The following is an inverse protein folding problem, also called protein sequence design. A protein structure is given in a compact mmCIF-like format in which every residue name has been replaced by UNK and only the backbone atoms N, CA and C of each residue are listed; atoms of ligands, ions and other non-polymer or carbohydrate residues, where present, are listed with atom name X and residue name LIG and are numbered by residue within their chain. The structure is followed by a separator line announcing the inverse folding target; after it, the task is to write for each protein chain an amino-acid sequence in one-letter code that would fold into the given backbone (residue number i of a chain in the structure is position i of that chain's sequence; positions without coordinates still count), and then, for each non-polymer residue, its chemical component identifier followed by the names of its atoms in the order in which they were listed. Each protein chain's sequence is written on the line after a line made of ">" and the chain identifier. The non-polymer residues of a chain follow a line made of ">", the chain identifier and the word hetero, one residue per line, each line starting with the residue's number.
data_IF_785225988995
#
_entry.id   IF_785225988995
#
_cell.length_a   1.000
_cell.length_b   1.000
_cell.length_c   1.000
_cell.angle_alpha   90.00
_cell.angle_beta   90.00
_cell.angle_gamma   90.00
#
_symmetry.space_group_name_H-M   'P 1'
#
loop_
_entity.id
_entity.type
_entity.pdbx_description
1 polymer ?
#
# COMPACT_ATOMS: atom_id res chain seq x y z
N UNK A 1 -17.93 44.64 12.48
CA UNK A 1 -16.96 44.29 13.54
C UNK A 1 -17.37 43.47 14.64
N UNK A 2 -16.56 42.48 15.17
CA UNK A 2 -16.43 41.72 16.16
C UNK A 2 -15.95 41.97 17.23
N UNK A 3 -16.40 42.56 18.35
CA UNK A 3 -15.44 42.49 19.98
C UNK A 3 -15.31 41.40 20.11
N UNK A 4 -14.11 40.59 20.11
CA UNK A 4 -13.96 39.00 20.52
C UNK A 4 -13.26 39.36 21.60
N UNK A 5 -13.59 38.75 22.84
CA UNK A 5 -12.98 38.68 24.29
C UNK A 5 -12.10 37.61 23.98
N UNK A 6 -10.95 37.44 24.30
CA UNK A 6 -10.08 36.23 24.63
C UNK A 6 -10.14 36.07 26.37
N UNK A 7 -11.14 35.13 26.70
CA UNK A 7 -11.08 34.52 27.87
C UNK A 7 -9.99 33.77 28.26
N UNK A 8 -9.37 33.99 28.68
CA UNK A 8 -8.24 32.78 29.08
C UNK A 8 -8.72 32.13 30.50
N UNK A 9 -8.99 30.70 30.41
CA UNK A 9 -9.16 29.79 31.53
C UNK A 9 -8.49 29.70 32.51
N UNK A 10 -7.25 29.86 32.22
CA UNK A 10 -6.28 29.24 33.49
C UNK A 10 -5.80 30.74 34.08
N UNK A 11 -6.22 31.11 35.43
CA UNK A 11 -5.54 32.21 36.45
C UNK A 11 -4.05 32.23 36.70
N UNK A 12 -3.07 31.72 36.38
CA UNK A 12 -1.76 31.91 36.11
C UNK A 12 -1.77 33.20 34.94
N UNK A 13 -2.24 32.90 33.80
CA UNK A 13 -2.05 33.60 32.54
C UNK A 13 -2.87 34.85 32.39
N UNK A 14 -4.12 34.86 33.18
CA UNK A 14 -4.69 36.14 33.46
C UNK A 14 -4.36 37.19 33.82
N UNK A 15 -3.27 37.32 34.73
CA UNK A 15 -2.10 38.01 35.09
C UNK A 15 -1.47 39.03 34.89
N UNK A 16 -1.21 38.00 32.86
CA UNK A 16 0.12 38.29 32.16
C UNK A 16 -0.70 39.58 31.67
N UNK A 17 -1.91 39.29 31.27
CA UNK A 17 -3.04 40.31 30.23
C UNK A 17 -3.87 41.61 30.93
N UNK A 18 -3.63 42.12 32.11
CA UNK A 18 -4.05 43.00 32.35
C UNK A 18 -3.41 44.20 32.76
N UNK A 19 -2.32 43.74 32.25
CA UNK A 19 -1.39 45.49 32.22
C UNK A 19 -0.48 45.43 31.06
N UNK A 20 -1.38 44.75 30.11
CA UNK A 20 0.20 45.21 28.59
C UNK A 20 -1.81 45.60 27.95
N UNK A 21 -1.99 46.79 28.10
CA UNK A 21 -3.30 46.80 27.62
C UNK A 21 -3.30 48.16 26.32
N UNK A 22 -1.57 48.02 25.68
CA UNK A 22 -1.21 48.77 24.63
C UNK A 22 -2.49 47.80 23.66
N UNK A 23 -3.40 47.56 23.35
CA UNK A 23 -4.31 46.96 22.02
C UNK A 23 -3.05 46.74 21.17
N UNK A 24 -3.22 45.18 21.15
CA UNK A 24 -2.99 44.18 20.16
C UNK A 24 -4.42 44.09 19.27
N UNK A 25 -3.81 44.83 18.29
CA UNK A 25 -4.88 44.85 17.38
C UNK A 25 -4.79 43.47 16.17
N UNK A 26 -5.86 42.95 16.19
CA UNK A 26 -6.11 41.41 15.88
C UNK A 26 -7.09 41.99 15.24
N UNK A 27 -6.75 41.43 13.79
CA UNK A 27 -7.93 40.87 12.77
C UNK A 27 -8.26 39.69 12.74
N UNK A 28 -9.53 39.39 13.25
CA UNK A 28 -10.17 37.78 13.10
C UNK A 28 -10.96 37.82 11.79
N UNK A 29 -10.16 36.96 10.63
CA UNK A 29 -11.32 36.70 9.24
C UNK A 29 -12.22 36.02 9.76
N UNK A 30 -13.08 35.71 9.62
CA UNK A 30 -14.53 34.42 9.49
C UNK A 30 -14.38 33.90 8.19
N UNK A 31 -13.61 32.80 8.24
CA UNK A 31 -13.24 31.84 6.96
C UNK A 31 -14.90 31.13 6.76
N UNK A 32 -15.29 31.27 5.99
CA UNK A 32 -16.70 31.07 5.46
C UNK A 32 -16.31 29.50 4.59
N UNK A 33 -16.98 28.74 5.28
CA UNK A 33 -17.20 27.06 4.82
C UNK A 33 -18.67 26.99 3.92
N UNK A 34 -18.66 26.33 3.16
CA UNK A 34 -19.90 25.97 1.84
C UNK A 34 -20.03 24.58 1.90
N UNK A 35 -21.48 24.33 2.09
CA UNK A 35 -21.76 23.21 2.05
C UNK A 35 -21.54 22.34 0.99
N UNK A 36 -21.13 21.20 0.61
CA UNK A 36 -20.42 19.96 -0.16
C UNK A 36 -21.71 19.84 -1.20
N UNK A 37 -22.10 19.89 -1.93
CA UNK A 37 -23.07 19.16 -2.62
C UNK A 37 -23.28 18.48 -3.96
N UNK A 38 -23.74 17.21 -3.76
CA UNK A 38 -23.43 16.22 -4.85
C UNK A 38 -24.13 16.93 -6.15
N UNK A 39 -23.69 16.14 -7.56
CA UNK A 39 -24.52 16.23 -8.86
C UNK A 39 -26.09 16.69 -9.10
N UNK A 40 -27.13 15.66 -8.17
CA UNK A 40 -28.33 15.83 -8.09
C UNK A 40 -28.55 16.71 -6.95
N UNK A 41 -27.73 17.34 -6.21
CA UNK A 41 -28.19 18.30 -5.23
C UNK A 41 -28.25 17.36 -3.36
N UNK A 42 -27.80 16.67 -3.80
CA UNK A 42 -27.42 15.59 -2.07
C UNK A 42 -27.02 16.29 -1.45
N UNK A 43 -26.96 16.82 0.09
CA UNK A 43 -26.57 17.94 0.82
C UNK A 43 -25.68 16.71 2.14
N UNK A 44 -25.61 15.22 2.15
CA UNK A 44 -25.06 14.35 2.72
C UNK A 44 -23.83 13.38 2.43
N UNK A 45 -23.33 13.16 2.91
CA UNK A 45 -22.17 12.33 2.80
C UNK A 45 -22.20 11.00 3.79
N UNK A 46 -21.26 10.05 3.19
CA UNK A 46 -21.37 9.06 4.28
C UNK A 46 -20.05 8.58 5.24
N UNK A 47 -19.90 8.57 6.09
CA UNK A 47 -18.75 8.26 6.49
C UNK A 47 -18.89 6.83 7.64
N UNK A 48 -17.99 6.13 6.53
CA UNK A 48 -17.54 4.31 7.30
C UNK A 48 -16.59 5.07 7.99
N UNK A 49 -16.34 3.94 9.36
CA UNK A 49 -15.29 4.43 10.23
C UNK A 49 -15.18 2.89 10.72
N UNK A 50 -13.91 2.70 10.60
CA UNK A 50 -13.34 1.20 11.33
C UNK A 50 -12.34 1.92 12.47
N UNK A 51 -12.00 3.06 12.40
CA UNK A 51 -11.06 3.63 13.28
C UNK A 51 -11.23 3.06 14.94
N UNK A 52 -12.15 3.18 15.26
CA UNK A 52 -12.73 2.22 16.60
C UNK A 52 -12.21 1.10 16.55
N UNK A 53 -12.13 0.62 15.95
CA UNK A 53 -11.62 -1.58 15.76
C UNK A 53 -10.54 -1.21 16.66
N UNK A 54 -9.00 -0.23 16.39
CA UNK A 54 -7.97 -0.25 16.67
C UNK A 54 -7.71 -0.04 17.94
N UNK A 55 -9.05 0.68 18.23
CA UNK A 55 -8.84 1.62 19.86
C UNK A 55 -9.37 0.25 21.14
N UNK A 56 -10.42 -0.44 20.55
CA UNK A 56 -11.44 -0.73 21.54
C UNK A 56 -11.35 -2.79 21.27
N UNK A 57 -10.64 -2.91 20.25
CA UNK A 57 -10.61 -4.28 19.97
C UNK A 57 -11.41 -4.48 19.14
N UNK A 58 -11.91 -5.44 18.10
CA UNK A 58 -12.54 -5.80 17.79
C UNK A 58 -14.24 -5.89 18.09
N UNK A 59 -14.76 -4.50 18.65
CA UNK A 59 -15.93 -4.63 19.25
C UNK A 59 -17.09 -4.02 18.30
N UNK A 60 -16.84 -3.69 16.76
CA UNK A 60 -17.33 -3.30 15.76
C UNK A 60 -17.96 -4.48 15.13
N UNK A 61 -16.84 -5.69 14.92
CA UNK A 61 -17.16 -7.04 14.48
C UNK A 61 -17.98 -7.76 15.27
N UNK A 62 -17.30 -7.94 16.37
CA UNK A 62 -17.97 -8.51 17.55
C UNK A 62 -19.57 -8.29 17.98
N UNK A 63 -20.10 -6.74 17.62
CA UNK A 63 -21.52 -6.25 17.93
C UNK A 63 -22.11 -6.86 16.61
N UNK A 64 -21.31 -7.73 15.41
CA UNK A 64 -22.57 -7.86 14.63
C UNK A 64 -22.66 -6.05 13.35
N UNK A 65 -22.09 -5.18 13.80
CA UNK A 65 -22.48 -3.69 13.22
C UNK A 65 -20.30 -4.04 12.43
N UNK A 66 -20.70 -4.64 11.34
CA UNK A 66 -19.12 -4.26 10.53
C UNK A 66 -19.42 -3.10 9.46
N UNK A 67 -18.44 -2.17 9.01
CA UNK A 67 -18.40 -1.33 8.46
C UNK A 67 -19.66 -0.10 8.77
N UNK A 68 -19.92 0.53 10.12
CA UNK A 68 -20.53 0.86 10.93
C UNK A 68 -20.42 2.34 9.84
N UNK A 69 -21.89 3.28 9.02
CA UNK A 69 -22.00 3.85 8.51
C UNK A 69 -22.90 5.08 8.88
N UNK A 70 -22.61 6.14 8.89
CA UNK A 70 -22.96 7.21 9.42
C UNK A 70 -23.22 8.95 7.93
N UNK A 71 -24.37 9.25 7.86
CA UNK A 71 -24.69 10.29 7.19
C UNK A 71 -24.14 11.46 7.70
N UNK A 72 -23.06 12.16 7.15
CA UNK A 72 -22.05 13.15 7.47
C UNK A 72 -22.27 14.78 6.77
N UNK A 73 -22.39 15.71 7.21
CA UNK A 73 -22.39 17.28 6.30
C UNK A 73 -20.81 17.15 6.05
N UNK A 74 -20.40 17.59 4.96
CA UNK A 74 -19.41 18.07 4.61
C UNK A 74 -19.02 19.30 4.04
N UNK A 75 -18.39 20.29 4.28
CA UNK A 75 -17.88 21.67 4.25
C UNK A 75 -16.90 21.39 3.82
N UNK A 76 -16.72 22.60 2.58
CA UNK A 76 -15.50 23.05 2.13
C UNK A 76 -15.24 24.61 2.66
N UNK A 77 -13.55 24.67 2.60
CA UNK A 77 -13.32 26.06 3.13
C UNK A 77 -13.08 26.76 1.63
N UNK A 78 -14.24 28.06 1.59
CA UNK A 78 -13.95 28.75 0.45
C UNK A 78 -13.14 29.14 -0.25
N UNK A 79 -12.16 29.58 0.45
CA UNK A 79 -10.85 30.25 0.20
C UNK A 79 -9.77 29.40 -0.08
N UNK A 80 -9.69 28.20 0.04
CA UNK A 80 -9.31 26.64 0.19
C UNK A 80 -9.66 25.50 -0.67
N UNK A 81 -9.70 25.30 -1.60
CA UNK A 81 -10.17 24.21 -2.40
C UNK A 81 -9.91 22.82 -1.91
N UNK A 82 -9.84 21.57 -1.34
CA UNK A 82 -9.28 20.34 -1.34
C UNK A 82 -9.41 20.54 0.72
N UNK A 83 -9.63 21.02 1.30
CA UNK A 83 -9.99 21.62 2.84
C UNK A 83 -11.60 21.51 3.32
N UNK A 84 -11.43 20.63 3.79
CA UNK A 84 -12.59 20.37 4.36
C UNK A 84 -12.58 19.78 5.72
N UNK A 85 -14.46 19.97 6.17
CA UNK A 85 -14.45 19.85 7.40
C UNK A 85 -15.33 19.04 7.48
N UNK A 86 -15.71 17.70 8.42
CA UNK A 86 -16.82 17.04 8.92
C UNK A 86 -17.31 17.19 10.03
N UNK A 87 -19.11 18.02 10.09
CA UNK A 87 -19.85 17.86 10.68
C UNK A 87 -20.14 16.87 11.79
N UNK A 88 -20.15 16.75 13.10
CA UNK A 88 -20.50 15.75 14.05
C UNK A 88 -20.33 14.18 13.42
N UNK A 89 -19.41 13.70 12.89
CA UNK A 89 -18.76 12.24 13.04
C UNK A 89 -19.56 11.45 13.63
N UNK A 90 -18.86 11.88 15.20
CA UNK A 90 -19.19 11.45 16.62
C UNK A 90 -20.22 11.88 17.29
N UNK A 91 -21.33 11.83 16.95
CA UNK A 91 -22.34 12.15 18.08
C UNK A 91 -22.87 11.24 18.79
N UNK A 92 -23.42 11.51 19.25
CA UNK A 92 -23.92 10.07 20.86
C UNK A 92 -24.36 9.07 20.01
N UNK A 93 -25.26 8.98 18.92
CA UNK A 93 -26.34 8.01 18.07
C UNK A 93 -24.67 7.22 17.54
N UNK A 94 -23.97 8.18 17.19
CA UNK A 94 -22.92 6.96 16.41
C UNK A 94 -22.05 6.74 17.31
N UNK A 95 -21.29 7.11 18.21
CA UNK A 95 -20.72 6.46 19.24
C UNK A 95 -21.27 5.02 20.02
N UNK A 96 -22.50 5.84 20.38
CA UNK A 96 -23.53 4.44 20.76
C UNK A 96 -23.77 3.16 19.94
N UNK A 97 -23.88 2.80 18.77
CA UNK A 97 -24.02 2.06 17.71
C UNK A 97 -22.37 1.15 17.73
N UNK A 98 -21.56 2.17 17.77
CA UNK A 98 -19.61 1.71 17.24
C UNK A 98 -19.38 1.40 18.49
N UNK A 99 -19.28 1.92 19.52
CA UNK A 99 -18.64 0.92 20.99
C UNK A 99 -18.91 1.05 22.20
N UNK A 100 -20.63 1.36 21.93
CA UNK A 100 -21.54 1.01 23.16
C UNK A 100 -22.01 2.39 24.34
N UNK A 101 -22.68 2.56 24.87
CA UNK A 101 -23.39 3.42 25.52
C UNK A 101 -22.66 4.01 27.00
N UNK A 102 -21.72 3.06 26.75
CA UNK A 102 -20.46 3.91 28.06
C UNK A 102 -19.73 5.26 27.78
N UNK A 103 -19.75 5.16 25.98
CA UNK A 103 -18.59 5.72 25.56
C UNK A 103 -19.15 7.42 24.91
N UNK A 104 -20.53 7.20 25.05
CA UNK A 104 -21.65 8.13 24.55
C UNK A 104 -21.36 9.78 24.79
N UNK A 105 -20.04 9.59 25.93
CA UNK A 105 -20.01 11.43 25.93
C UNK A 105 -19.14 12.53 25.12
N UNK A 106 -20.07 13.06 24.60
CA UNK A 106 -19.65 14.08 23.78
C UNK A 106 -20.52 15.26 23.39
N UNK A 107 -19.71 16.28 22.87
CA UNK A 107 -20.39 17.75 23.54
C UNK A 107 -21.08 18.08 23.04
N UNK A 108 -22.20 19.02 23.73
CA UNK A 108 -23.04 19.21 23.63
C UNK A 108 -23.03 20.36 22.43
N UNK A 109 -22.27 20.49 21.62
CA UNK A 109 -22.00 22.00 20.47
C UNK A 109 -21.53 21.11 19.39
N UNK A 110 -22.04 21.68 18.00
CA UNK A 110 -21.28 21.30 16.84
C UNK A 110 -19.70 20.92 16.82
N UNK A 111 -19.39 19.81 16.51
CA UNK A 111 -17.65 19.21 16.29
C UNK A 111 -17.67 19.43 14.55
N UNK A 112 -16.12 19.67 14.62
CA UNK A 112 -16.05 19.96 13.23
C UNK A 112 -14.71 18.88 13.08
N UNK A 113 -14.55 17.69 12.54
CA UNK A 113 -13.21 17.21 11.81
C UNK A 113 -12.59 17.39 10.37
N UNK A 114 -11.77 18.11 10.26
CA UNK A 114 -10.71 18.83 9.49
C UNK A 114 -9.94 17.77 8.85
N UNK A 115 -10.08 17.64 7.37
CA UNK A 115 -9.52 16.76 6.15
C UNK A 115 -8.95 17.68 5.22
N UNK A 116 -7.57 17.59 5.25
CA UNK A 116 -6.92 18.54 4.34
C UNK A 116 -6.58 17.11 2.89
N UNK A 117 -6.90 17.43 2.06
CA UNK A 117 -7.36 16.52 0.52
C UNK A 117 -6.85 17.57 -0.62
N UNK A 118 -5.92 18.76 -0.12
CA UNK A 118 -5.49 19.72 -1.54
C UNK A 118 -4.54 19.10 -2.32
N UNK A 119 -4.22 17.69 -1.84
CA UNK A 119 -3.26 17.10 -2.95
C UNK A 119 -3.97 16.14 -2.44
N UNK A 120 -4.69 15.33 -3.37
CA UNK A 120 -5.80 14.09 -3.43
C UNK A 120 -5.22 12.79 -3.87
N UNK A 121 -3.61 12.75 -3.83
CA UNK A 121 -2.80 11.82 -3.58
C UNK A 121 -2.59 11.59 -2.28
N UNK A 122 -2.69 12.53 -1.27
CA UNK A 122 -1.97 12.73 0.05
C UNK A 122 -2.77 13.37 0.68
N UNK A 123 -4.08 12.92 1.22
CA UNK A 123 -5.12 13.18 1.99
C UNK A 123 -4.66 13.01 3.29
N UNK A 124 -4.81 13.86 4.17
CA UNK A 124 -4.01 13.60 5.69
C UNK A 124 -5.14 14.45 6.40
N UNK A 125 -5.45 13.92 8.01
CA UNK A 125 -5.62 14.65 8.75
C UNK A 125 -4.66 15.80 9.74
N UNK A 126 -5.36 16.99 9.90
CA UNK A 126 -4.30 17.98 10.73
C UNK A 126 -4.64 17.56 12.13
N UNK A 127 -3.30 17.85 12.82
CA UNK A 127 -3.67 17.39 14.48
C UNK A 127 -4.98 18.00 14.81
N UNK A 128 -5.30 17.86 15.93
CA UNK A 128 -6.87 18.26 16.01
C UNK A 128 -8.10 17.37 17.01
N UNK A 129 -8.99 18.12 17.96
CA UNK A 129 -9.03 17.16 18.80
C UNK A 129 -10.20 15.98 18.12
N UNK A 130 -10.59 15.22 18.81
CA UNK A 130 -11.33 14.02 18.50
C UNK A 130 -12.85 14.19 18.21
N UNK A 131 -13.17 15.59 19.20
CA UNK A 131 -14.65 15.68 19.32
C UNK A 131 -15.33 14.71 20.20
N UNK A 132 -15.08 13.71 21.14
CA UNK A 132 -15.71 12.97 21.75
C UNK A 132 -15.02 12.67 23.16
N UNK A 133 -15.27 12.13 24.02
CA UNK A 133 -14.47 11.36 25.34
C UNK A 133 -14.06 10.07 25.34
N UNK A 134 -12.94 10.16 25.61
CA UNK A 134 -12.67 8.37 25.65
C UNK A 134 -12.19 8.07 27.55
N UNK A 135 -12.65 7.27 28.00
CA UNK A 135 -12.13 7.02 29.38
C UNK A 135 -12.14 7.82 30.50
N UNK A 136 -13.03 8.82 30.63
CA UNK A 136 -13.02 9.92 31.18
C UNK A 136 -11.98 11.04 30.83
N UNK A 137 -11.73 11.37 29.82
CA UNK A 137 -10.76 12.44 29.29
C UNK A 137 -11.81 13.03 28.57
N UNK A 138 -11.43 14.18 28.58
CA UNK A 138 -12.28 14.92 27.98
C UNK A 138 -12.39 15.23 26.70
N UNK A 139 -12.86 15.37 25.60
CA UNK A 139 -12.69 15.17 24.00
C UNK A 139 -11.74 16.79 23.81
N UNK A 140 -11.67 17.68 24.11
CA UNK A 140 -10.29 18.33 24.01
C UNK A 140 -9.01 17.99 24.09
N UNK A 141 -8.96 16.55 25.00
CA UNK A 141 -7.34 16.25 25.00
C UNK A 141 -7.64 15.02 24.36
N UNK A 142 -8.05 14.91 23.71
CA UNK A 142 -7.98 13.44 22.91
C UNK A 142 -7.81 14.29 21.26
N UNK A 143 -6.76 13.14 20.87
CA UNK A 143 -6.49 14.03 19.67
C UNK A 143 -6.67 12.96 18.53
N UNK A 144 -6.85 13.60 17.21
CA UNK A 144 -6.64 12.76 15.72
C UNK A 144 -5.45 13.74 14.94
N UNK A 145 -5.13 12.45 13.98
CA UNK A 145 -3.47 13.24 13.35
C UNK A 145 -3.81 11.92 11.96
N UNK A 146 -3.01 12.36 11.24
CA UNK A 146 -2.28 11.55 10.19
C UNK A 146 -1.31 10.18 10.50
N UNK A 147 -1.12 9.52 10.65
CA UNK A 147 0.07 8.42 11.10
C UNK A 147 0.78 8.30 10.32
N UNK A 148 1.48 6.89 9.42
CA UNK A 148 2.40 7.06 8.36
C UNK A 148 2.24 6.77 7.02
N UNK A 149 0.71 6.39 7.15
CA UNK A 149 0.02 6.28 5.59
C UNK A 149 -1.02 7.57 4.96
N UNK A 150 -1.20 8.13 3.71
CA UNK A 150 -1.62 8.90 3.18
C UNK A 150 -3.01 8.40 3.13
N UNK A 151 -4.37 9.15 2.76
CA UNK A 151 -5.57 9.06 1.92
C UNK A 151 -5.73 9.45 0.94
N UNK A 152 -6.46 8.76 0.03
CA UNK A 152 -6.30 9.33 -1.80
C UNK A 152 -8.70 9.52 -1.49
N UNK A 153 -8.25 10.79 -2.61
CA UNK A 153 -9.36 11.34 -2.63
C UNK A 153 -9.79 10.85 -4.33
N UNK A 154 -10.65 10.30 -4.74
CA UNK A 154 -10.95 9.58 -6.17
C UNK A 154 -12.19 9.80 -6.24
N UNK A 155 -12.68 10.51 -7.29
CA UNK A 155 -14.54 10.22 -7.74
C UNK A 155 -15.18 10.59 -7.16
N UNK A 156 -14.74 11.49 -5.51
CA UNK A 156 -15.90 11.99 -4.80
C UNK A 156 -15.83 10.94 -3.05
N UNK A 157 -14.45 10.09 -3.30
CA UNK A 157 -14.37 8.55 -2.54
C UNK A 157 -13.03 9.46 -1.90
N UNK A 158 -13.31 9.40 -0.04
CA UNK A 158 -12.11 9.85 0.47
C UNK A 158 -11.83 8.47 1.05
N UNK A 159 -10.38 7.67 1.14
CA UNK A 159 -10.19 6.13 0.76
C UNK A 159 -8.83 6.35 2.30
N UNK A 160 -9.22 5.96 3.45
CA UNK A 160 -7.90 6.02 4.31
C UNK A 160 -7.30 4.41 4.60
N UNK A 161 -6.44 4.28 4.09
CA UNK A 161 -5.96 2.75 4.15
C UNK A 161 -5.40 2.30 5.60
N UNK A 162 -5.37 1.33 6.03
CA UNK A 162 -4.45 1.13 7.14
C UNK A 162 -3.69 1.96 7.63
N UNK A 163 -3.08 2.35 8.75
CA UNK A 163 -2.14 3.47 9.42
C UNK A 163 -2.53 4.60 8.77
N UNK A 164 -3.17 4.99 8.33
CA UNK A 164 -3.09 6.45 7.87
C UNK A 164 -4.28 7.25 8.72
N UNK A 165 -4.78 6.84 9.41
CA UNK A 165 -5.40 7.66 10.52
C UNK A 165 -4.89 6.60 12.05
N UNK A 166 -4.79 8.28 12.77
CA UNK A 166 -3.73 7.93 14.32
C UNK A 166 -5.03 8.50 15.50
N UNK A 167 -5.08 7.80 16.50
CA UNK A 167 -6.00 8.26 17.47
C UNK A 167 -4.31 8.75 18.49
N UNK A 168 -4.62 9.81 19.29
CA UNK A 168 -3.62 9.97 20.20
C UNK A 168 -4.39 10.41 21.76
N UNK A 169 -4.17 9.85 22.41
CA UNK A 169 -4.81 10.04 23.74
C UNK A 169 -3.53 10.71 24.24
N UNK A 170 -3.55 12.32 24.82
CA UNK A 170 -2.39 12.42 25.47
C UNK A 170 -2.89 12.66 27.18
N UNK A 171 -1.26 11.59 27.40
CA UNK A 171 -1.39 12.60 28.97
C UNK A 171 -1.75 11.31 30.22
N UNK A 172 -2.91 11.08 30.01
CA UNK A 172 -3.58 10.21 31.41
C UNK A 172 -1.99 8.76 31.83
N UNK A 173 -1.86 8.33 30.35
CA UNK A 173 -0.96 6.71 30.68
C UNK A 173 0.57 7.33 30.23
N UNK A 174 1.35 5.78 30.60
CA UNK A 174 2.65 5.88 30.16
C UNK A 174 2.61 6.46 28.52
N UNK A 175 3.17 7.28 27.75
CA UNK A 175 3.30 7.84 26.64
C UNK A 175 3.96 6.53 25.47
N UNK A 176 3.72 5.24 26.02
CA UNK A 176 4.16 4.23 24.35
C UNK A 176 2.90 3.38 24.26
N UNK A 177 1.39 3.60 24.95
CA UNK A 177 0.23 3.03 25.23
C UNK A 177 -0.34 3.62 24.02
N UNK A 178 -0.69 4.66 23.84
CA UNK A 178 -1.86 5.16 23.49
C UNK A 178 -2.34 6.01 22.07
N UNK A 179 -1.10 5.43 21.43
CA UNK A 179 -1.07 5.89 19.64
C UNK A 179 -1.64 4.79 19.18
N UNK A 180 -3.09 4.63 18.30
CA UNK A 180 -3.58 3.65 18.04
C UNK A 180 -3.79 4.02 16.19
N UNK A 181 -3.47 3.53 15.51
CA UNK A 181 -3.78 3.85 13.77
C UNK A 181 -4.94 2.76 13.45
N UNK A 182 -5.81 3.09 12.40
CA UNK A 182 -6.66 2.30 12.02
C UNK A 182 -5.92 0.99 11.33
N UNK A 183 -7.02 -0.16 11.39
CA UNK A 183 -6.59 -1.35 11.05
C UNK A 183 -7.00 -1.69 9.46
N UNK A 184 -8.10 -1.40 9.32
CA UNK A 184 -8.82 -1.43 8.20
C UNK A 184 -9.08 -0.25 7.26
N UNK A 185 -9.45 0.01 6.53
CA UNK A 185 -9.77 0.95 5.49
C UNK A 185 -11.27 1.21 5.91
N UNK A 186 -10.66 3.18 6.03
CA UNK A 186 -11.82 4.15 6.53
C UNK A 186 -12.53 4.62 5.27
N UNK A 187 -13.66 5.17 5.12
CA UNK A 187 -14.21 5.74 3.66
C UNK A 187 -14.89 6.99 3.90
N UNK A 188 -14.80 8.22 3.46
CA UNK A 188 -15.63 9.37 3.13
C UNK A 188 -16.40 9.49 1.85
N UNK A 189 -17.56 9.31 1.74
CA UNK A 189 -18.41 9.35 0.24
C UNK A 189 -18.87 10.79 0.63
N UNK A 190 -18.59 11.50 -0.76
CA UNK A 190 -18.93 12.63 -0.89
C UNK A 190 -20.21 12.67 -1.06
N UNK A 191 -21.59 13.64 -0.90
CA UNK A 191 -23.00 13.91 -1.23
C UNK A 191 -23.11 13.10 -2.54
N UNK A 192 -23.52 12.37 -3.08
CA UNK A 192 -24.18 11.71 -4.76
C UNK A 192 -22.66 10.74 -5.34
N UNK A 193 -21.36 10.76 -4.39
CA UNK A 193 -20.85 9.53 -4.62
C UNK A 193 -20.87 8.20 -4.29
N UNK A 194 -20.48 7.20 -5.20
CA UNK A 194 -20.90 5.71 -5.31
C UNK A 194 -19.81 5.21 -4.81
N UNK A 195 -19.35 4.81 -3.83
CA UNK A 195 -17.94 3.50 -3.85
C UNK A 195 -18.11 2.26 -4.72
N UNK A 196 -17.64 2.48 -5.47
CA UNK A 196 -17.55 0.66 -6.51
C UNK A 196 -15.94 0.07 -6.10
N UNK A 197 -16.52 -1.21 -6.01
CA UNK A 197 -15.54 -2.36 -5.70
C UNK A 197 -15.47 -3.03 -6.54
N UNK A 198 -13.73 -2.73 -7.92
CA UNK A 198 -13.87 -3.25 -8.95
C UNK A 198 -12.66 -4.07 -8.68
N UNK A 199 -12.08 -4.59 -7.40
CA UNK A 199 -11.08 -5.67 -6.91
C UNK A 199 -10.98 -6.55 -7.68
N UNK A 200 -9.80 -7.16 -8.13
CA UNK A 200 -9.65 -8.65 -8.69
C UNK A 200 -8.49 -9.08 -7.32
N UNK A 201 -8.63 -10.00 -6.70
CA UNK A 201 -7.44 -10.52 -6.16
C UNK A 201 -7.51 -12.01 -6.29
N UNK A 202 -6.28 -12.52 -6.68
CA UNK A 202 -5.50 -13.71 -6.86
C UNK A 202 -4.72 -14.39 -5.54
N UNK A 203 -5.21 -15.44 -5.47
CA UNK A 203 -4.63 -16.28 -4.21
C UNK A 203 -4.26 -17.52 -4.37
N UNK A 204 -3.06 -18.25 -4.54
CA UNK A 204 -2.35 -19.30 -5.11
C UNK A 204 -2.34 -20.41 -4.41
N UNK A 205 -2.68 -21.60 -4.85
CA UNK A 205 -2.37 -22.56 -3.63
C UNK A 205 -0.90 -23.30 -3.84
N UNK A 206 -0.48 -23.80 -3.28
CA UNK A 206 0.95 -24.53 -3.34
C UNK A 206 0.76 -25.35 -4.56
N UNK A 207 2.13 -25.53 -4.53
CA UNK A 207 2.40 -26.67 -6.08
C UNK A 207 1.67 -27.87 -6.00
N UNK A 208 0.52 -28.27 -6.75
CA UNK A 208 0.68 -29.75 -6.74
C UNK A 208 1.35 -30.64 -8.04
N UNK A 209 1.13 -31.95 -8.29
CA UNK A 209 1.40 -32.18 -9.48
C UNK A 209 0.93 -32.16 -10.51
N UNK A 210 1.19 -31.49 -11.58
CA UNK A 210 0.74 -31.04 -13.09
C UNK A 210 -0.52 -29.88 -12.81
N UNK A 211 -0.59 -29.42 -11.66
CA UNK A 211 -1.63 -28.00 -11.66
C UNK A 211 -1.28 -27.16 -9.90
N UNK A 212 -1.91 -25.77 -10.60
CA UNK A 212 -1.92 -25.10 -9.38
C UNK A 212 -3.33 -24.44 -9.30
N UNK A 213 -4.08 -24.58 -8.19
CA UNK A 213 -5.16 -23.72 -8.02
C UNK A 213 -4.96 -22.71 -7.37
N UNK A 214 -5.94 -21.11 -8.20
CA UNK A 214 -5.83 -20.18 -8.34
C UNK A 214 -7.46 -19.37 -7.62
N UNK A 215 -7.56 -19.54 -6.40
CA UNK A 215 -9.15 -18.50 -5.93
C UNK A 215 -8.49 -17.21 -6.62
N UNK A 216 -9.75 -16.76 -7.62
CA UNK A 216 -10.17 -15.39 -8.08
C UNK A 216 -11.01 -14.58 -7.20
N UNK A 217 -11.13 -13.76 -6.21
CA UNK A 217 -12.02 -13.00 -5.68
C UNK A 217 -12.28 -11.71 -6.59
N UNK A 218 -13.74 -11.32 -6.47
CA UNK A 218 -13.90 -10.28 -7.54
C UNK A 218 -14.92 -9.25 -6.93
N UNK A 219 -14.60 -8.00 -6.89
CA UNK A 219 -15.47 -6.93 -5.77
C UNK A 219 -16.53 -7.30 -6.53
N UNK A 220 -17.08 -6.49 -5.97
CA UNK A 220 -19.14 -6.39 -6.51
C UNK A 220 -19.85 -5.56 -7.43
N UNK A 221 -19.10 -4.74 -8.10
CA UNK A 221 -18.86 -4.40 -9.26
C UNK A 221 -18.69 -4.65 -10.07
N UNK A 222 -17.36 -6.15 -10.00
CA UNK A 222 -16.58 -6.54 -11.60
C UNK A 222 -18.03 -6.96 -12.12
N UNK A 223 -17.98 -6.85 -13.72
CA UNK A 223 -18.93 -7.73 -14.22
C UNK A 223 -17.96 -8.69 -14.91
N UNK A 224 -16.79 -8.48 -15.69
CA UNK A 224 -16.13 -9.47 -15.87
C UNK A 224 -14.43 -9.01 -15.96
N UNK A 225 -13.74 -10.71 -15.30
CA UNK A 225 -12.40 -10.32 -15.36
C UNK A 225 -11.45 -10.60 -16.98
N UNK A 226 -10.86 -10.48 -17.62
CA UNK A 226 -10.04 -10.97 -18.18
C UNK A 226 -8.46 -11.31 -17.64
N UNK A 227 -8.10 -12.76 -18.10
CA UNK A 227 -6.42 -12.91 -17.31
C UNK A 227 -5.57 -13.55 -18.39
N UNK A 228 -4.35 -13.16 -18.22
CA UNK A 228 -3.19 -14.67 -18.70
C UNK A 228 -2.24 -14.53 -18.12
N UNK A 229 -1.76 -16.03 -18.33
CA UNK A 229 -0.69 -16.25 -17.62
C UNK A 229 1.18 -15.80 -18.37
N UNK A 230 1.71 -15.48 -17.15
CA UNK A 230 2.99 -15.08 -18.23
C UNK A 230 3.89 -16.19 -17.59
N UNK A 231 5.07 -16.18 -18.11
CA UNK A 231 6.61 -16.68 -17.48
C UNK A 231 7.20 -15.54 -16.71
N UNK A 232 7.83 -16.42 -15.45
CA UNK A 232 8.74 -15.97 -14.20
C UNK A 232 8.02 -14.52 -13.89
N UNK A 233 8.40 -14.26 -12.43
CA UNK A 233 7.65 -13.42 -11.79
C UNK A 233 7.59 -11.94 -12.05
N UNK A 234 6.53 -11.79 -12.09
CA UNK A 234 6.17 -10.37 -12.61
C UNK A 234 6.33 -9.27 -11.99
N UNK A 235 7.03 -7.85 -11.70
CA UNK A 235 7.36 -6.90 -11.02
C UNK A 235 5.69 -6.15 -11.11
N UNK A 236 5.33 -5.23 -9.97
CA UNK A 236 4.49 -4.10 -10.22
C UNK A 236 4.43 -3.48 -11.34
N UNK A 237 5.30 -2.78 -12.20
CA UNK A 237 5.42 -1.92 -13.70
C UNK A 237 5.21 -3.04 -14.66
N UNK A 238 5.46 -4.27 -14.79
CA UNK A 238 5.49 -5.63 -15.28
C UNK A 238 4.23 -6.15 -16.00
N UNK A 239 3.33 -6.12 -14.36
CA UNK A 239 2.65 -6.53 -14.57
C UNK A 239 1.02 -5.66 -15.11
N UNK A 240 1.22 -4.28 -14.70
CA UNK A 240 0.89 -2.90 -15.31
C UNK A 240 0.82 -2.87 -17.03
N UNK A 241 1.99 -3.38 -16.97
CA UNK A 241 2.14 -3.60 -18.72
C UNK A 241 1.75 -4.39 -19.39
N UNK A 242 1.29 -5.95 -18.69
CA UNK A 242 0.71 -7.26 -19.19
C UNK A 242 -0.64 -6.80 -19.17
N UNK A 243 -1.15 -6.00 -17.82
CA UNK A 243 -2.48 -6.14 -18.23
C UNK A 243 -3.16 -4.80 -19.51
N UNK A 244 -2.27 -3.75 -19.82
CA UNK A 244 -2.55 -2.78 -21.02
C UNK A 244 -2.48 -3.76 -21.89
N UNK A 245 -1.17 -4.77 -22.26
CA UNK A 245 -1.48 -5.67 -23.51
C UNK A 245 -2.56 -6.48 -23.54
N UNK A 246 -3.27 -7.44 -22.53
CA UNK A 246 -4.71 -7.85 -22.18
C UNK A 246 -5.80 -6.80 -22.51
N UNK A 247 -5.85 -5.43 -22.07
CA UNK A 247 -6.76 -4.24 -22.03
C UNK A 247 -6.50 -4.29 -23.52
N UNK A 248 -5.60 -4.26 -24.55
CA UNK A 248 -5.38 -4.00 -25.67
C UNK A 248 -5.77 -5.05 -26.56
N UNK A 249 -6.06 -6.13 -25.97
CA UNK A 249 -6.01 -7.53 -26.96
C UNK A 249 -5.11 -8.04 -27.74
N UNK A 250 -3.91 -7.41 -27.20
CA UNK A 250 -2.55 -7.99 -28.32
C UNK A 250 -2.28 -9.14 -27.60
N UNK A 251 -2.54 -9.54 -26.85
CA UNK A 251 -2.07 -10.91 -25.94
C UNK A 251 -3.48 -11.74 -26.43
N UNK A 252 -3.71 -13.15 -26.54
CA UNK A 252 -4.94 -14.39 -25.58
C UNK A 252 -5.19 -14.10 -24.38
N UNK A 253 -5.87 -14.13 -23.91
CA UNK A 253 -6.69 -13.93 -22.54
C UNK A 253 -7.82 -14.59 -21.81
N UNK A 254 -8.18 -15.79 -21.34
CA UNK A 254 -9.48 -16.27 -20.63
C UNK A 254 -10.20 -15.42 -19.94
N UNK A 255 -11.06 -15.43 -19.66
CA UNK A 255 -13.00 -14.55 -18.84
C UNK A 255 -12.81 -15.48 -17.70
N UNK A 256 -13.11 -14.80 -16.70
CA UNK A 256 -13.90 -15.15 -15.57
C UNK A 256 -15.59 -13.97 -15.73
N UNK A 257 -16.14 -14.73 -14.67
CA UNK A 257 -17.98 -13.23 -14.89
C UNK A 257 -18.02 -13.51 -13.15
N UNK A 258 -17.33 -14.36 -12.53
CA UNK A 258 -17.82 -14.53 -10.88
C UNK A 258 -16.67 -14.84 -10.16
N UNK A 259 -16.52 -14.94 -8.96
CA UNK A 259 -14.85 -15.34 -7.89
C UNK A 259 -15.27 -16.83 -8.12
N UNK A 260 -13.84 -17.93 -8.08
CA UNK A 260 -14.19 -18.92 -8.40
C UNK A 260 -12.51 -19.33 -8.16
N UNK A 261 -12.39 -20.98 -8.94
CA UNK A 261 -11.06 -21.47 -8.71
C UNK A 261 -10.66 -21.60 -10.25
N UNK A 262 -9.37 -20.77 -10.51
CA UNK A 262 -8.75 -21.43 -11.69
C UNK A 262 -7.67 -22.29 -11.55
N UNK A 263 -7.87 -23.04 -12.41
CA UNK A 263 -6.74 -24.43 -12.69
C UNK A 263 -5.51 -23.89 -13.30
N UNK A 264 -4.76 -23.68 -12.94
CA UNK A 264 -3.69 -23.60 -13.67
C UNK A 264 -2.56 -24.94 -14.19
N UNK A 265 -2.47 -24.95 -15.71
CA UNK A 265 -1.28 -26.09 -16.14
C UNK A 265 -0.58 -25.14 -16.89
N UNK A 266 0.49 -25.77 -16.61
CA UNK A 266 1.50 -25.31 -17.65
C UNK A 266 2.70 -26.59 -18.20
N UNK A 267 2.96 -25.92 -19.68
CA UNK A 267 3.71 -26.60 -20.15
C UNK A 267 5.07 -27.16 -19.82
N UNK A 268 6.08 -26.33 -18.75
CA UNK A 268 7.28 -26.42 -17.63
C UNK A 268 7.14 -26.61 -16.25
N UNK A 269 7.86 -27.10 -15.93
CA UNK A 269 8.19 -26.73 -14.03
C UNK A 269 8.54 -25.66 -14.37
N UNK A 270 8.25 -23.95 -13.49
CA UNK A 270 9.02 -22.91 -13.17
C UNK A 270 7.91 -21.90 -12.54
N UNK A 271 7.95 -20.80 -12.24
CA UNK A 271 7.49 -19.32 -12.13
C UNK A 271 6.90 -19.03 -13.10
N UNK A 272 5.82 -18.90 -12.55
CA UNK A 272 4.91 -17.81 -13.59
C UNK A 272 3.69 -16.71 -12.68
N UNK A 273 3.38 -15.88 -13.67
CA UNK A 273 2.40 -14.98 -13.24
C UNK A 273 1.12 -14.72 -13.52
N UNK A 274 -0.24 -14.71 -12.77
CA UNK A 274 -1.37 -14.52 -13.22
C UNK A 274 -1.86 -13.12 -13.13
N UNK A 275 -1.91 -12.64 -14.24
CA UNK A 275 -2.66 -10.59 -14.72
C UNK A 275 -4.07 -11.24 -15.43
N UNK A 276 -4.86 -10.41 -14.14
CA UNK A 276 -6.22 -10.25 -14.52
C UNK A 276 -6.99 -8.77 -14.55
N UNK A 277 -7.92 -8.19 -15.43
CA UNK A 277 -7.55 -6.80 -15.37
C UNK A 277 -9.52 -7.39 -15.58
N UNK A 278 -9.75 -6.24 -13.90
CA UNK A 278 -11.43 -6.08 -13.75
C UNK A 278 -12.10 -4.96 -14.97
N UNK A 279 -13.78 -5.69 -15.80
CA UNK A 279 -14.44 -4.34 -16.26
C UNK A 279 -15.79 -4.45 -15.60
N UNK A 280 -15.90 -2.99 -15.91
CA UNK A 280 -17.31 -2.73 -15.82
C UNK A 280 -18.35 -3.21 -16.39
N UNK A 281 -19.85 -2.95 -16.55
CA UNK A 281 -21.02 -3.33 -17.35
C UNK A 281 -20.88 -2.71 -18.54
N UNK A 282 -19.98 -1.91 -18.94
CA UNK A 282 -19.87 -0.74 -20.21
C UNK A 282 -18.51 -1.65 -20.97
N UNK A 283 -17.53 -2.50 -20.43
CA UNK A 283 -16.56 -2.72 -20.77
C UNK A 283 -15.82 -1.84 -20.62
N UNK A 284 -15.31 -0.91 -20.14
CA UNK A 284 -14.32 -0.05 -19.58
C UNK A 284 -13.12 -1.29 -18.70
N UNK A 285 -11.52 -0.99 -18.47
CA UNK A 285 -11.14 -1.41 -17.88
C UNK A 285 -10.95 -0.50 -16.37
N UNK A 286 -11.03 -1.23 -15.26
CA UNK A 286 -11.09 -0.55 -13.84
C UNK A 286 -10.18 -0.65 -13.33
N UNK A 287 -9.58 -2.22 -12.89
CA UNK A 287 -8.48 -2.35 -12.04
C UNK A 287 -7.60 -3.41 -12.64
N UNK A 288 -6.54 -3.98 -12.52
CA UNK A 288 -5.71 -5.27 -12.56
C UNK A 288 -5.42 -5.70 -11.06
N UNK A 289 -5.29 -6.88 -11.13
CA UNK A 289 -4.57 -7.89 -10.18
C UNK A 289 -3.42 -8.53 -10.98
N UNK A 290 -2.75 -9.23 -9.57
CA UNK A 290 -1.73 -10.27 -10.55
C UNK A 290 -1.19 -11.21 -8.73
N UNK A 291 -0.45 -12.43 -9.56
CA UNK A 291 -0.18 -12.83 -8.51
C UNK A 291 1.36 -14.13 -8.85
N UNK A 292 1.89 -14.14 -8.34
CA UNK A 292 3.34 -15.07 -9.20
C UNK A 292 2.65 -16.65 -8.17
N UNK A 293 3.39 -17.60 -8.48
CA UNK A 293 2.87 -18.82 -8.34
C UNK A 293 4.34 -19.68 -8.78
N UNK A 294 4.26 -20.56 -7.83
CA UNK A 294 5.26 -21.80 -8.36
C UNK A 294 4.55 -23.03 -8.99
N UNK A 295 5.00 -23.73 -10.52
CA UNK A 295 4.34 -25.32 -10.70
C UNK A 295 5.15 -25.79 -11.24
N UNK A 296 4.66 -26.99 -10.76
CA UNK A 296 5.88 -28.40 -10.59
C UNK A 296 4.75 -29.63 -12.03
N UNK A 297 5.52 -29.72 -13.22
CA UNK A 297 5.23 -30.59 -14.18
C UNK A 297 5.21 -31.75 -13.82
N UNK A 298 3.57 -32.41 -13.95
CA UNK A 298 3.60 -33.89 -13.66
C UNK A 298 4.52 -34.92 -13.91
N UNK A 299 4.76 -35.70 -12.61
CA UNK A 299 6.07 -36.49 -12.58
C UNK A 299 7.82 -36.15 -12.41
N UNK A 300 8.03 -34.51 -12.46
CA UNK A 300 8.79 -34.35 -11.83
C UNK A 300 8.89 -34.39 -10.20
N UNK A 301 10.28 -34.47 -9.54
CA UNK A 301 10.43 -34.70 -8.10
C UNK A 301 11.20 -33.96 -7.88
N UNK A 302 10.73 -32.95 -7.26
CA UNK A 302 11.12 -31.81 -5.65
C UNK A 302 12.22 -30.91 -6.82
N UNK A 303 11.37 -30.54 -8.10
CA UNK A 303 12.43 -29.57 -8.98
C UNK A 303 13.11 -28.11 -7.61
N UNK A 304 14.20 -27.18 -7.86
CA UNK A 304 14.23 -26.10 -7.59
C UNK A 304 13.13 -25.17 -8.51
N UNK A 305 12.32 -24.60 -7.89
CA UNK A 305 11.62 -23.95 -8.46
C UNK A 305 11.61 -22.36 -8.08
N UNK A 306 12.48 -21.48 -9.11
CA UNK A 306 12.74 -20.15 -8.58
C UNK A 306 12.54 -19.23 -10.07
N UNK A 307 12.38 -18.08 -9.91
CA UNK A 307 12.72 -17.41 -11.35
C UNK A 307 13.71 -15.96 -10.98
N UNK A 308 14.81 -15.77 -11.38
CA UNK A 308 15.87 -14.99 -10.77
C UNK A 308 15.66 -13.99 -12.18
N UNK A 309 15.85 -12.49 -12.34
CA UNK A 309 15.85 -11.68 -13.35
C UNK A 309 16.21 -10.50 -12.68
N UNK A 310 16.87 -9.43 -13.45
CA UNK A 310 17.31 -8.21 -13.78
C UNK A 310 16.42 -7.00 -14.50
N UNK A 311 16.63 -5.93 -13.57
CA UNK A 311 15.85 -4.47 -14.46
C UNK A 311 16.92 -3.76 -14.12
N UNK A 312 17.02 -2.88 -14.84
CA UNK A 312 17.81 -1.06 -14.91
C UNK A 312 16.89 -0.36 -14.74
N UNK A 313 15.28 -0.54 -14.71
CA UNK A 313 14.47 0.55 -15.01
C UNK A 313 13.55 0.40 -13.26
N UNK A 314 13.26 1.47 -12.58
CA UNK A 314 12.04 1.09 -11.45
C UNK A 314 11.23 2.56 -10.98
N UNK A 315 10.27 2.54 -10.81
CA UNK A 315 9.25 3.26 -10.41
C UNK A 315 9.41 3.82 -9.33
N UNK A 316 10.10 3.94 -8.48
CA UNK A 316 10.59 5.02 -7.33
C UNK A 316 12.52 4.53 -7.33
N UNK A 317 13.27 5.72 -8.17
CA UNK A 317 14.35 5.46 -7.92
C UNK A 317 14.78 5.48 -6.45
N UNK A 318 15.36 4.65 -5.97
CA UNK A 318 16.04 5.21 -4.26
C UNK A 318 17.11 6.29 -4.41
N UNK A 319 17.52 7.32 -4.34
CA UNK A 319 18.24 8.27 -4.24
C UNK A 319 19.79 8.16 -4.45
N UNK A 320 19.80 8.13 -5.61
CA UNK A 320 21.97 7.76 -6.00
C UNK A 320 21.43 6.39 -6.84
N UNK A 321 20.54 5.74 -7.21
CA UNK A 321 20.55 4.68 -7.72
C UNK A 321 19.42 4.89 -9.63
N UNK A 322 20.63 4.74 -10.33
CA UNK A 322 20.90 4.86 -11.88
C UNK A 322 20.87 3.56 -12.28
N UNK A 323 20.04 3.53 -13.79
CA UNK A 323 20.63 2.58 -14.74
C UNK A 323 21.94 2.54 -15.01
N UNK A 324 22.71 3.44 -14.98
CA UNK A 324 24.37 3.55 -14.81
C UNK A 324 25.25 3.06 -14.21
N UNK A 325 24.25 3.12 -12.88
CA UNK A 325 25.55 2.68 -11.67
C UNK A 325 24.34 1.16 -10.64
N UNK A 326 23.75 0.57 -11.07
CA UNK A 326 22.71 -0.36 -10.11
C UNK A 326 21.87 -1.02 -11.16
N UNK A 327 21.83 -2.42 -10.49
CA UNK A 327 21.31 -3.48 -10.80
C UNK A 327 20.26 -3.89 -9.99
N UNK A 328 18.94 -3.89 -10.26
CA UNK A 328 18.16 -4.53 -9.78
C UNK A 328 18.24 -5.54 -9.83
N UNK A 329 18.08 -6.63 -8.98
CA UNK A 329 17.90 -8.21 -9.19
C UNK A 329 16.23 -8.42 -8.60
N UNK A 330 15.07 -9.36 -8.97
CA UNK A 330 14.28 -9.84 -8.86
C UNK A 330 14.08 -11.36 -8.52
N UNK A 331 13.90 -12.04 -7.27
CA UNK A 331 14.06 -13.07 -7.11
C UNK A 331 12.54 -13.64 -6.33
N UNK A 332 12.19 -14.77 -6.82
CA UNK A 332 10.83 -15.40 -6.17
C UNK A 332 10.88 -16.91 -6.51
N UNK A 333 10.27 -17.18 -5.11
CA UNK A 333 10.97 -18.62 -5.34
C UNK A 333 9.84 -19.82 -4.69
N UNK A 334 9.61 -21.04 -4.94
CA UNK A 334 8.77 -21.98 -3.98
C UNK A 334 9.72 -22.91 -3.23
N UNK A 335 9.38 -22.97 -2.05
CA UNK A 335 9.88 -23.92 -0.70
C UNK A 335 11.86 -23.80 -1.07
N UNK A 336 12.10 -22.69 -1.20
CA UNK A 336 13.72 -22.82 -0.85
C UNK A 336 14.18 -21.81 0.02
N UNK A 337 14.83 -23.32 1.03
CA UNK A 337 15.48 -23.74 2.08
C UNK A 337 16.64 -23.19 2.52
N UNK A 338 17.78 -22.59 1.20
CA UNK A 338 18.91 -22.14 1.28
C UNK A 338 19.02 -21.25 0.18
N UNK A 339 20.79 -20.80 -0.40
CA UNK A 339 21.13 -20.17 -1.30
C UNK A 339 21.70 -19.44 -0.94
N UNK A 340 22.54 -18.88 -1.83
CA UNK A 340 23.77 -17.59 -2.33
C UNK A 340 23.31 -16.99 -3.24
N UNK A 341 23.66 -15.46 -3.19
CA UNK A 341 23.39 -14.52 -4.35
C UNK A 341 24.89 -13.61 -4.55
N UNK A 342 25.67 -13.76 -5.69
CA UNK A 342 26.24 -12.52 -5.48
C UNK A 342 26.36 -11.67 -7.28
N UNK A 343 26.85 -10.68 -7.85
CA UNK A 343 26.61 -10.07 -8.74
C UNK A 343 27.91 -10.13 -9.30
N UNK A 344 28.81 -10.59 -10.24
CA UNK A 344 29.89 -10.57 -10.39
C UNK A 344 30.40 -9.99 -12.33
N UNK A 345 31.33 -9.37 -12.84
CA UNK A 345 31.70 -8.77 -13.78
C UNK A 345 31.36 -10.47 -14.89
N UNK A 346 30.80 -10.34 -15.99
CA UNK A 346 30.54 -11.38 -16.55
C UNK A 346 32.06 -11.35 -17.26
N UNK A 347 33.28 -11.01 -17.32
CA UNK A 347 33.99 -11.49 -17.69
C UNK A 347 34.71 -12.60 -16.74
N UNK A 348 34.49 -11.99 -15.80
CA UNK A 348 35.27 -12.90 -14.67
C UNK A 348 34.45 -14.37 -14.54
N UNK A 349 33.46 -14.54 -14.94
CA UNK A 349 32.45 -15.18 -14.96
C UNK A 349 32.83 -16.28 -16.43
N UNK A 350 32.97 -15.54 -17.86
CA UNK A 350 33.33 -16.15 -18.83
C UNK A 350 34.22 -17.72 -19.01
N UNK A 351 34.11 -18.50 -18.76
CA UNK A 351 34.73 -19.92 -19.63
C UNK A 351 34.16 -21.05 -18.39
N UNK A 352 33.45 -20.41 -17.45
CA UNK A 352 33.41 -21.02 -16.43
C UNK A 352 32.53 -22.21 -16.34
N UNK A 353 32.56 -23.22 -15.68
CA UNK A 353 31.25 -24.42 -15.71
C UNK A 353 30.18 -24.01 -14.18
N UNK A 354 29.27 -24.63 -14.90
CA UNK A 354 28.17 -24.83 -13.31
C UNK A 354 29.10 -25.39 -12.16
N UNK A 355 29.95 -26.40 -12.09
CA UNK A 355 30.37 -26.36 -10.78
C UNK A 355 31.15 -25.56 -10.55
N UNK A 356 31.68 -25.05 -10.95
CA UNK A 356 32.38 -23.61 -11.13
C UNK A 356 31.90 -22.33 -10.82
N UNK A 357 31.04 -22.29 -11.26
CA UNK A 357 29.91 -21.21 -10.88
C UNK A 357 29.77 -20.85 -9.79
N UNK A 358 28.85 -22.50 -9.05
CA UNK A 358 28.59 -22.56 -7.94
C UNK A 358 29.27 -22.45 -6.91
N UNK A 359 30.71 -22.84 -7.56
CA UNK A 359 32.08 -23.06 -6.38
C UNK A 359 31.84 -21.05 -5.95
N UNK A 360 32.20 -20.86 -7.12
CA UNK A 360 32.06 -18.97 -7.14
C UNK A 360 30.99 -18.25 -6.36
N UNK A 361 30.00 -18.37 -6.75
CA UNK A 361 28.87 -17.87 -5.76
C UNK A 361 28.80 -18.14 -4.19
N UNK A 362 29.81 -19.08 -3.93
CA UNK A 362 29.33 -19.81 -2.78
C UNK A 362 30.78 -19.22 -1.68
N UNK A 363 31.26 -19.20 -2.24
CA UNK A 363 32.68 -18.42 -1.75
C UNK A 363 32.37 -17.19 -1.51
N UNK A 364 32.48 -16.22 -2.73
CA UNK A 364 32.36 -14.85 -2.65
C UNK A 364 30.98 -14.07 -2.80
N UNK A 365 29.66 -14.99 -3.27
CA UNK A 365 28.63 -14.31 -2.85
C UNK A 365 27.95 -14.17 -1.53
N UNK A 366 26.99 -13.79 -0.83
CA UNK A 366 26.19 -14.11 0.05
C UNK A 366 25.27 -14.62 0.16
N UNK A 367 25.16 -15.43 1.73
CA UNK A 367 24.25 -16.31 1.84
C UNK A 367 22.84 -15.36 2.22
N UNK A 368 21.97 -15.93 1.15
CA UNK A 368 20.82 -15.45 1.93
C UNK A 368 19.87 -16.21 3.05
N UNK A 369 19.81 -14.45 4.01
CA UNK A 369 19.32 -15.31 5.43
C UNK A 369 17.76 -15.61 5.38
N UNK A 370 17.34 -15.91 6.76
CA UNK A 370 16.15 -16.59 7.06
C UNK A 370 14.64 -15.58 6.20
N UNK A 371 15.27 -14.44 6.58
CA UNK A 371 14.06 -13.01 6.50
C UNK A 371 14.12 -12.99 4.95
N UNK A 372 15.57 -13.05 4.02
CA UNK A 372 14.91 -13.16 2.20
C UNK A 372 14.99 -14.36 1.80
N UNK A 373 14.55 -15.39 2.62
CA UNK A 373 14.36 -16.42 1.96
C UNK A 373 13.03 -16.91 1.92
N UNK A 374 12.47 -16.37 3.02
CA UNK A 374 11.11 -15.67 3.61
C UNK A 374 10.18 -14.57 2.34
N UNK A 375 10.93 -13.85 2.41
CA UNK A 375 10.03 -12.76 0.98
C UNK A 375 10.48 -13.30 -0.20
N UNK A 376 11.50 -14.23 -0.33
CA UNK A 376 11.79 -15.22 -1.66
C UNK A 376 10.60 -16.20 -1.94
N UNK A 377 10.23 -16.40 -0.48
CA UNK A 377 9.19 -17.67 -0.79
C UNK A 377 7.40 -17.01 -1.17
N UNK A 378 7.60 -16.03 -0.56
CA UNK A 378 6.12 -15.39 -0.40
C UNK A 378 5.96 -14.12 -1.43
N UNK A 379 6.29 -13.36 -1.30
CA UNK A 379 5.92 -11.91 -2.05
C UNK A 379 7.13 -11.53 -3.41
N UNK A 380 8.31 -11.99 -2.56
CA UNK A 380 9.83 -12.13 -3.76
C UNK A 380 10.80 -10.79 -2.96
N UNK A 381 12.16 -11.23 -2.96
CA UNK A 381 12.95 -10.67 -2.27
C UNK A 381 13.71 -9.45 -3.99
N UNK A 382 13.84 -8.30 -3.44
CA UNK A 382 14.16 -7.31 -4.76
C UNK A 382 15.58 -6.52 -4.44
N UNK A 383 16.91 -7.22 -4.27
CA UNK A 383 18.11 -6.53 -3.88
C UNK A 383 18.61 -5.67 -4.72
N UNK A 384 18.85 -4.09 -4.24
CA UNK A 384 19.52 -3.18 -5.63
C UNK A 384 21.29 -3.93 -5.64
N UNK A 385 21.96 -3.65 -6.24
CA UNK A 385 23.46 -3.71 -6.55
C UNK A 385 23.60 -2.37 -7.07
N UNK A 386 24.33 -1.74 -6.16
CA UNK A 386 25.22 0.10 -6.62
C UNK A 386 26.50 0.33 -6.66
N UNK A 387 27.07 1.06 -7.23
CA UNK A 387 28.15 1.52 -7.50
C UNK A 387 28.77 0.59 -8.37
N UNK A 388 27.85 0.60 -9.47
CA UNK A 388 28.20 -0.86 -10.90
C UNK A 388 29.11 0.54 -11.69
N UNK A 389 29.86 -0.10 -12.51
CA UNK A 389 30.10 1.12 -14.12
C UNK A 389 29.62 0.79 -14.96
N UNK A 390 29.37 1.93 -15.71
CA UNK A 390 28.34 2.16 -16.54
C UNK A 390 29.19 1.36 -18.09
N UNK A 391 28.06 1.27 -18.91
CA UNK A 391 28.67 0.11 -19.73
C UNK A 391 28.77 -0.99 -19.75
N UNK A 392 28.96 -1.70 -18.69
CA UNK A 392 29.25 -2.58 -18.41
C UNK A 392 28.94 -3.97 -17.78
N UNK A 393 28.86 -5.24 -18.02
CA UNK A 393 28.09 -6.84 -18.41
C UNK A 393 28.61 -6.92 -17.00
N UNK A 394 27.03 -7.40 -16.15
CA UNK A 394 27.59 -8.09 -14.96
C UNK A 394 26.68 -9.90 -15.21
N UNK A 395 26.94 -10.47 -14.25
CA UNK A 395 26.15 -12.16 -13.98
C UNK A 395 25.48 -11.79 -13.00
N UNK A 396 24.38 -12.33 -12.59
CA UNK A 396 23.84 -12.46 -11.23
C UNK A 396 23.68 -13.77 -10.90
N UNK A 397 24.69 -14.24 -10.22
CA UNK A 397 24.62 -15.73 -10.20
C UNK A 397 23.69 -16.21 -8.69
N UNK A 398 22.87 -17.20 -8.94
CA UNK A 398 21.92 -17.21 -7.72
C UNK A 398 21.83 -18.90 -7.64
N UNK A 399 22.31 -19.37 -6.50
CA UNK A 399 22.31 -20.95 -6.37
C UNK A 399 21.00 -21.14 -5.18
N UNK A 400 20.12 -21.65 -5.50
CA UNK A 400 18.88 -22.05 -4.49
C UNK A 400 19.21 -23.73 -4.37
N UNK A 401 18.59 -24.03 -2.94
CA UNK A 401 18.52 -25.09 -2.53
C UNK A 401 17.20 -25.61 -1.99
N UNK A 402 16.33 -26.10 -2.32
CA UNK A 402 14.96 -26.76 -1.67
C UNK A 402 15.16 -28.30 -0.51
N UNK A 403 16.47 -28.11 -0.16
CA UNK A 403 16.50 -28.67 0.90
C UNK A 403 16.70 -30.64 0.54
N UNK A 404 16.53 -31.07 -1.12
CA UNK A 404 16.34 -31.95 -1.68
C UNK A 404 17.25 -31.71 -3.53
N UNK A 405 17.05 -30.49 -4.09
CA UNK A 405 17.93 -30.16 -4.99
C UNK A 405 18.61 -29.07 -5.03
N UNK A 406 19.55 -28.34 -5.70
CA UNK A 406 19.76 -27.31 -5.54
C UNK A 406 20.27 -27.03 -7.23
N UNK A 407 19.87 -25.80 -7.89
CA UNK A 407 20.46 -25.28 -8.95
C UNK A 407 21.01 -23.68 -9.70
N UNK A 408 21.45 -23.50 -9.97
CA UNK A 408 22.34 -22.57 -10.40
C UNK A 408 21.34 -21.53 -11.38
N UNK A 409 21.36 -20.35 -11.21
CA UNK A 409 20.76 -19.69 -11.91
C UNK A 409 21.85 -18.55 -12.23
N UNK A 410 21.83 -18.26 -13.54
CA UNK A 410 22.64 -17.21 -14.39
C UNK A 410 22.04 -16.12 -15.02
N UNK A 411 21.99 -14.94 -14.85
CA UNK A 411 21.63 -13.95 -15.54
C UNK A 411 22.45 -12.51 -15.89
N UNK A 412 22.49 -12.39 -17.05
CA UNK A 412 23.32 -11.07 -17.24
C UNK A 412 22.62 -9.95 -17.69
N UNK A 413 23.42 -8.43 -17.22
CA UNK A 413 22.82 -7.86 -17.21
C UNK A 413 23.94 -6.53 -17.70
N UNK A 414 23.41 -5.66 -18.46
CA UNK A 414 24.35 -4.72 -18.84
C UNK A 414 23.89 -3.47 -18.06
N UNK A 415 24.79 -2.45 -17.36
CA UNK A 415 24.29 -1.62 -17.32
C UNK A 415 24.35 0.01 -18.28
N UNK A 416 23.64 0.42 -17.95
CA UNK A 416 23.17 1.38 -19.29
C UNK A 416 24.47 2.48 -19.55
N UNK A 417 24.40 3.35 -20.55
CA UNK A 417 25.82 3.78 -21.03
C UNK A 417 26.80 3.44 -21.82
N UNK A 418 27.93 4.15 -22.14
CA UNK A 418 29.47 3.79 -22.35
C UNK A 418 30.36 3.62 -21.31
N UNK A 419 30.98 2.46 -22.00
CA UNK A 419 32.15 1.80 -20.65
C UNK A 419 33.12 3.01 -21.18
N UNK A 420 33.43 3.46 -20.08
CA UNK A 420 35.18 3.93 -19.55
C UNK A 420 36.01 3.93 -20.53
N UNK A 421 36.32 4.09 -21.33
CA UNK A 421 37.80 3.81 -21.92
C UNK A 421 38.91 3.93 -21.27
N UNK A 422 38.80 4.23 -20.49
CA UNK A 422 40.12 4.49 -19.13
C UNK A 422 40.38 3.10 -18.55
N UNK A 423 38.92 2.49 -18.02
CA UNK A 423 39.09 1.17 -17.40
C UNK A 423 39.36 0.63 -18.02
N UNK A 424 39.90 0.37 -19.37
CA UNK A 424 40.35 -1.10 -20.37
C UNK A 424 41.97 -0.84 -20.23
N UNK A 425 42.88 -0.03 -19.61
CA UNK A 425 44.19 0.23 -19.59
C UNK A 425 44.85 -0.02 -18.33
N UNK A 426 44.90 -0.49 -16.95
CA UNK A 426 44.49 -0.98 -16.31
C UNK A 426 44.16 -2.49 -15.16
N UNK A 427 44.37 -3.59 -16.33
CA UNK A 427 44.00 -5.21 -15.86
C UNK A 427 45.72 -5.31 -15.97
N UNK A 428 46.73 -5.61 -15.70
CA UNK A 428 47.49 -6.36 -15.74
C UNK A 428 47.26 -7.75 -14.87
#
# INVERSE_FOLDING_TARGET
>A
TYNCSIVVKDKKYALLYGEYSNGLDFSVTRVQWDLVKGPNGETKGTWRDDFFTAIMGSNIKENGVPNAEKEVEIYERADMKGYYRIKDIYDEAYMAKIVGVRYSNVPSVPTYTIIDARDPEKVWFPVQPTGFEINDVGYEDNGMASATMYGTLENGVLTFPPKAILLTTPSLWEATSHFKANTEMTRLLFPGAVSHDYSVVFEKSAPADGKVAITATLGSDVDKVKYAFFEGALSESLAAAKSGDIDAGTIPSEEITASGTITAVMEKTGIYTIVGNSYDEKGNLQKYGYVSFGYVKAGEEKPVIMSVRTELTWEKEPEGHTPENSIKAILFGEEIASGYIGLFTTASTQGMNESQLIAGVKASGKALTAEQLEKINDTGYAPFYVGLSKGTSYTLLVYADNGYNGKLFAVEQTTAGKADPLQRKYTI
#
